data_IF_842165170157
#
_entry.id   IF_842165170157
#
_cell.length_a   1.000
_cell.length_b   1.000
_cell.length_c   1.000
_cell.angle_alpha   90.00
_cell.angle_beta   90.00
_cell.angle_gamma   90.00
#
_symmetry.space_group_name_H-M   'P 1'
#
loop_
_entity.id
_entity.type
_entity.pdbx_description
1 polymer ?
#
# COMPACT_ATOMS: atom_id res chain seq x y z
N UNK A 1 -9.07 1.75 4.36
CA UNK A 1 -7.82 1.16 4.34
C UNK A 1 -7.86 0.03 3.83
N UNK A 2 -6.83 -0.55 3.34
CA UNK A 2 -6.54 -1.78 2.83
C UNK A 2 -5.60 -2.37 3.55
N UNK A 3 -5.88 -3.68 4.42
CA UNK A 3 -4.82 -4.32 5.31
C UNK A 3 -4.38 -5.36 4.70
N UNK A 4 -3.60 -5.93 4.46
CA UNK A 4 -3.21 -7.62 4.00
C UNK A 4 -1.97 -7.79 5.09
N UNK A 5 -2.02 -8.45 6.23
CA UNK A 5 -1.26 -9.58 6.54
C UNK A 5 -0.68 -10.61 5.65
N UNK A 6 0.88 -10.58 5.79
CA UNK A 6 1.91 -11.62 5.41
C UNK A 6 2.80 -12.29 5.91
N UNK A 7 3.03 -13.24 5.91
CA UNK A 7 4.59 -13.99 6.98
C UNK A 7 5.77 -12.95 6.80
N UNK A 8 6.49 -12.76 7.59
CA UNK A 8 7.60 -11.93 7.33
C UNK A 8 8.52 -12.12 6.36
N UNK A 9 8.40 -13.22 5.98
CA UNK A 9 9.53 -14.18 5.22
C UNK A 9 8.79 -13.97 3.43
N UNK A 10 8.03 -13.40 3.38
CA UNK A 10 7.35 -13.75 2.15
C UNK A 10 7.30 -12.20 1.28
N UNK A 11 8.36 -12.13 0.21
CA UNK A 11 8.33 -10.73 -0.79
C UNK A 11 6.85 -10.00 -0.93
N UNK A 12 6.87 -9.04 -0.45
CA UNK A 12 5.83 -8.00 -0.41
C UNK A 12 5.19 -7.71 -1.98
N UNK A 13 5.87 -7.78 -2.66
CA UNK A 13 5.43 -7.42 -3.98
C UNK A 13 4.41 -8.68 -4.56
N UNK A 14 4.67 -10.22 -4.17
CA UNK A 14 4.10 -11.25 -4.68
C UNK A 14 2.77 -10.69 -4.54
N UNK A 15 2.54 -10.16 -2.84
CA UNK A 15 1.02 -9.63 -2.36
C UNK A 15 0.10 -8.45 -2.99
N UNK A 16 1.01 -7.77 -3.76
CA UNK A 16 0.42 -6.54 -4.58
C UNK A 16 -0.74 -6.91 -5.56
N UNK A 17 -0.49 -7.46 -6.40
CA UNK A 17 -1.35 -8.02 -7.68
C UNK A 17 -3.23 -8.97 -6.92
N UNK A 18 -2.83 -9.72 -5.95
CA UNK A 18 -3.56 -9.97 -5.39
C UNK A 18 -4.63 -8.93 -4.55
N UNK A 19 -3.71 -8.40 -4.25
CA UNK A 19 -4.13 -7.17 -3.47
C UNK A 19 -5.24 -6.07 -4.20
N UNK A 20 -4.75 -5.96 -5.79
CA UNK A 20 -5.18 -4.80 -6.91
C UNK A 20 -6.55 -6.00 -6.89
N UNK A 21 -6.34 -7.19 -6.89
CA UNK A 21 -7.65 -7.69 -7.36
C UNK A 21 -9.05 -7.94 -6.51
N UNK A 22 -8.53 -7.87 -5.41
CA UNK A 22 -9.61 -8.55 -4.18
C UNK A 22 -10.52 -7.15 -3.78
N UNK A 23 -9.70 -5.60 -4.29
CA UNK A 23 -10.50 -4.42 -3.58
C UNK A 23 -11.47 -4.12 -4.36
N UNK A 24 -12.52 -3.32 -3.87
CA UNK A 24 -12.96 -2.34 -4.46
C UNK A 24 -13.23 -1.23 -3.18
N UNK A 25 -12.95 -0.02 -4.00
CA UNK A 25 -13.05 1.19 -3.43
C UNK A 25 -14.62 1.82 -3.76
N UNK A 26 -15.80 1.87 -2.79
CA UNK A 26 -16.86 2.25 -2.27
C UNK A 26 -16.90 3.86 -3.13
N UNK A 27 -17.31 4.06 -4.22
CA UNK A 27 -17.63 5.69 -4.24
C UNK A 27 -18.66 6.64 -3.90
N UNK A 28 -18.29 7.87 -3.47
CA UNK A 28 -18.98 8.77 -2.98
C UNK A 28 -20.57 9.03 -3.24
N UNK A 29 -20.63 8.69 -4.79
CA UNK A 29 -21.75 8.42 -5.48
C UNK A 29 -22.50 7.44 -6.04
N UNK A 30 -23.60 7.30 -6.96
CA UNK A 30 -24.13 6.55 -7.65
C UNK A 30 -22.86 5.97 -8.52
N UNK A 31 -22.71 4.76 -8.52
CA UNK A 31 -21.96 3.49 -9.75
C UNK A 31 -21.52 2.99 -9.14
N UNK A 32 -20.74 1.87 -9.69
CA UNK A 32 -20.13 0.44 -9.85
C UNK A 32 -18.96 1.01 -8.81
N UNK A 33 -18.47 0.18 -7.61
CA UNK A 33 -17.57 0.38 -7.33
C UNK A 33 -15.86 0.44 -7.76
N UNK A 34 -15.01 1.01 -7.87
CA UNK A 34 -13.78 1.21 -8.38
C UNK A 34 -12.90 0.17 -7.57
N UNK A 35 -12.73 -0.83 -8.58
CA UNK A 35 -12.06 -1.89 -8.25
C UNK A 35 -10.53 -2.16 -8.58
N UNK A 36 -9.87 -0.95 -9.27
CA UNK A 36 -8.67 -0.79 -9.66
C UNK A 36 -7.70 0.91 -8.94
N UNK A 37 -6.81 1.01 -8.86
CA UNK A 37 -6.69 2.82 -8.81
C UNK A 37 -5.86 2.81 -10.09
N UNK A 38 -5.89 4.84 -10.06
CA UNK A 38 -5.63 5.14 -11.66
C UNK A 38 -4.45 5.03 -11.48
N UNK A 39 -3.51 5.23 -10.33
CA UNK A 39 -2.31 4.81 -9.94
C UNK A 39 -1.29 4.43 -8.40
N UNK A 40 -0.91 3.89 -8.91
CA UNK A 40 0.18 3.19 -7.60
C UNK A 40 1.73 4.07 -7.30
N UNK A 41 1.83 4.23 -5.92
CA UNK A 41 3.05 4.67 -5.77
C UNK A 41 3.21 3.95 -4.71
N UNK A 42 5.04 3.24 -4.90
CA UNK A 42 5.60 2.28 -4.21
C UNK A 42 7.02 2.52 -3.88
N UNK A 43 7.49 1.94 -3.18
CA UNK A 43 9.32 1.91 -3.01
C UNK A 43 9.55 0.94 -4.08
N UNK A 44 10.85 0.70 -3.97
CA UNK A 44 11.86 -0.04 -4.97
C UNK A 44 11.73 -1.61 -4.50
N UNK A 45 11.41 -1.63 -3.23
CA UNK A 45 10.75 -3.45 -3.16
C UNK A 45 9.93 -3.51 -4.22
N UNK A 46 8.65 -2.91 -4.50
CA UNK A 46 7.83 -3.15 -5.43
C UNK A 46 8.34 -3.23 -7.05
N UNK A 47 9.68 -2.57 -7.19
CA UNK A 47 10.11 -2.69 -8.48
C UNK A 47 10.34 -4.09 -9.21
N UNK A 48 9.27 -4.71 -9.79
CA UNK A 48 9.35 -5.64 -10.56
C UNK A 48 8.65 -5.80 -11.62
N UNK A 49 9.02 -6.43 -13.08
CA UNK A 49 8.51 -6.74 -14.73
C UNK A 49 7.18 -7.03 -14.25
N UNK A 50 7.07 -8.26 -13.51
CA UNK A 50 5.77 -8.92 -13.40
C UNK A 50 5.14 -7.67 -12.84
N UNK A 51 4.74 -6.82 -11.51
CA UNK A 51 4.22 -5.49 -11.41
C UNK A 51 4.05 -4.65 -11.91
N UNK A 52 5.13 -4.36 -12.96
CA UNK A 52 5.03 -3.36 -14.26
C UNK A 52 4.28 -3.58 -15.50
N UNK A 53 4.48 -5.28 -15.82
CA UNK A 53 3.39 -6.00 -16.61
C UNK A 53 1.90 -5.86 -16.44
N UNK A 54 1.78 -5.98 -15.14
CA UNK A 54 0.59 -6.14 -14.62
C UNK A 54 -0.36 -4.80 -14.89
N UNK A 55 0.49 -3.68 -14.09
CA UNK A 55 -0.07 -2.38 -14.16
C UNK A 55 -0.28 -2.11 -15.67
N UNK A 56 0.62 -2.32 -16.67
CA UNK A 56 0.33 -1.87 -18.26
C UNK A 56 -0.91 -2.22 -18.30
N UNK A 57 -1.22 -3.25 -18.51
CA UNK A 57 -1.92 -4.73 -18.54
C UNK A 57 -3.63 -4.27 -18.33
N UNK A 58 -3.48 -3.06 -16.89
CA UNK A 58 -4.76 -3.03 -16.60
C UNK A 58 -4.78 -1.16 -16.37
N UNK A 59 -4.00 -0.54 -17.23
CA UNK A 59 -3.90 0.93 -17.48
C UNK A 59 -3.59 1.33 -16.07
N UNK A 60 -2.65 0.85 -15.18
CA UNK A 60 -2.62 1.33 -14.01
C UNK A 60 -1.56 2.01 -14.19
N UNK A 61 -1.50 3.76 -13.75
CA UNK A 61 0.17 4.24 -13.97
C UNK A 61 0.54 3.72 -12.49
N UNK A 62 2.30 3.85 -12.81
CA UNK A 62 3.38 3.72 -11.64
C UNK A 62 3.94 4.78 -11.58
N UNK A 63 4.29 5.01 -10.19
CA UNK A 63 5.10 5.45 -9.76
C UNK A 63 6.17 4.75 -8.65
N UNK A 64 6.90 4.01 -8.99
CA UNK A 64 8.25 2.81 -7.85
C UNK A 64 9.33 3.42 -9.23
N UNK A 65 10.65 3.62 -7.82
CA UNK A 65 11.53 3.93 -8.37
C UNK A 65 12.29 2.64 -8.69
N UNK A 66 13.10 2.22 -10.19
CA UNK A 66 14.02 1.32 -10.55
C UNK A 66 14.96 0.75 -9.45
N UNK A 67 15.52 -0.64 -8.94
CA UNK A 67 16.49 -0.89 -8.74
C UNK A 67 17.51 -0.61 -9.65
N UNK A 68 18.91 -0.28 -9.56
CA UNK A 68 20.41 0.17 -9.61
C UNK A 68 20.18 -0.78 -11.05
N UNK A 69 20.17 -2.08 -11.13
CA UNK A 69 19.95 -3.52 -11.91
C UNK A 69 19.05 -3.10 -13.17
N UNK A 70 17.72 -2.29 -12.78
CA UNK A 70 16.73 -1.97 -14.11
C UNK A 70 17.31 -0.88 -14.70
N UNK A 71 16.99 -1.56 -16.33
CA UNK A 71 17.17 -0.09 -16.99
C UNK A 71 16.21 0.75 -17.02
N UNK A 72 16.87 2.31 -17.21
CA UNK A 72 15.41 3.86 -16.94
C UNK A 72 15.17 3.51 -17.95
N UNK A 73 13.34 3.35 -18.20
CA UNK A 73 12.46 3.65 -19.11
C UNK A 73 11.89 4.79 -18.97
N UNK A 74 11.68 6.13 -19.45
CA UNK A 74 10.19 6.49 -19.03
C UNK A 74 10.66 7.62 -17.89
N UNK A 75 9.50 8.96 -18.13
CA UNK A 75 9.57 9.84 -16.67
C UNK A 75 9.49 9.34 -15.44
N UNK A 76 9.96 9.60 -14.32
CA UNK A 76 9.68 9.67 -12.78
C UNK A 76 9.41 10.70 -12.16
N UNK A 77 8.13 10.22 -11.87
CA UNK A 77 7.32 11.62 -11.02
C UNK A 77 7.48 11.91 -9.84
N UNK A 78 9.02 12.87 -9.65
CA UNK A 78 9.57 12.86 -8.48
C UNK A 78 8.17 13.59 -7.69
N UNK A 79 7.51 14.45 -7.79
CA UNK A 79 6.62 15.07 -7.05
C UNK A 79 5.33 14.23 -6.31
N UNK A 80 4.65 13.58 -7.07
CA UNK A 80 4.00 12.09 -6.90
C UNK A 80 4.96 11.76 -5.50
N UNK A 81 6.14 11.29 -5.81
CA UNK A 81 6.79 10.17 -5.20
C UNK A 81 6.97 10.64 -3.78
N UNK A 82 7.02 12.22 -3.73
CA UNK A 82 7.55 12.63 -2.58
C UNK A 82 6.02 12.25 -1.51
N UNK A 83 4.69 12.40 -1.91
CA UNK A 83 3.46 12.18 -1.29
C UNK A 83 3.36 10.84 -0.51
N UNK A 84 4.72 9.71 -0.88
CA UNK A 84 4.52 8.30 -0.36
C UNK A 84 4.70 8.53 1.36
N UNK A 85 5.53 9.75 1.35
CA UNK A 85 6.05 9.73 3.10
C UNK A 85 4.75 10.45 3.65
N UNK A 86 3.97 10.50 3.21
CA UNK A 86 2.81 10.59 4.25
C UNK A 86 1.98 9.50 4.45
N UNK A 87 2.43 7.98 3.94
CA UNK A 87 1.90 6.97 4.15
C UNK A 87 2.52 6.83 5.17
N UNK A 88 4.18 7.07 5.01
CA UNK A 88 5.43 6.26 5.91
C UNK A 88 5.02 7.18 7.62
N UNK A 89 4.64 8.47 7.60
CA UNK A 89 4.19 9.66 8.63
C UNK A 89 3.51 8.80 9.51
N UNK A 90 1.92 8.00 8.19
CA UNK A 90 1.21 7.99 9.04
C UNK A 90 1.44 6.18 9.78
N UNK A 91 1.86 5.18 8.90
CA UNK A 91 2.74 3.93 9.69
C UNK A 91 3.41 4.25 11.23
N UNK A 92 4.30 5.59 10.86
CA UNK A 92 4.72 5.91 12.06
C UNK A 92 4.25 6.27 13.39
N UNK A 93 3.52 7.41 12.65
CA UNK A 93 2.08 6.77 13.77
C UNK A 93 1.59 6.00 14.65
N UNK A 94 0.73 5.09 13.37
CA UNK A 94 0.76 3.98 14.15
C UNK A 94 1.13 2.86 14.67
N UNK A 95 2.48 2.86 14.44
CA UNK A 95 3.47 2.15 15.33
C UNK A 95 3.87 3.00 16.88
N UNK A 96 3.36 4.18 17.10
CA UNK A 96 2.92 4.73 18.60
C UNK A 96 2.12 3.79 19.04
N UNK A 97 1.73 2.85 18.74
CA UNK A 97 0.72 1.84 19.42
C UNK A 97 1.70 0.52 20.09
N UNK A 98 2.36 0.88 21.17
CA UNK A 98 3.32 0.04 21.24
C UNK A 98 2.88 -1.54 20.95
N UNK A 99 1.53 -2.07 21.09
CA UNK A 99 1.28 -3.52 20.92
C UNK A 99 1.48 -3.93 19.49
N UNK A 100 1.30 -2.80 18.38
CA UNK A 100 1.14 -2.68 17.02
C UNK A 100 3.07 -2.68 16.80
N UNK A 101 3.85 -1.54 17.57
CA UNK A 101 5.42 -1.84 17.28
C UNK A 101 6.29 -3.34 17.45
N UNK A 102 5.76 -3.96 18.95
CA UNK A 102 6.16 -5.13 19.32
C UNK A 102 5.40 -6.17 18.94
N UNK A 103 4.47 -6.14 17.61
CA UNK A 103 4.10 -7.26 17.62
C UNK A 103 3.43 -8.75 18.11
N UNK A 104 3.10 -7.90 19.41
CA UNK A 104 3.02 -8.77 20.60
C UNK A 104 1.38 -9.72 20.20
N UNK A 105 1.07 -9.83 19.53
CA UNK A 105 -0.33 -10.26 18.80
C UNK A 105 0.18 -11.79 17.63
N UNK A 106 -0.48 -12.76 18.73
CA UNK A 106 -0.37 -14.04 18.30
C UNK A 106 -0.79 -14.49 17.13
N UNK A 107 -2.45 -13.71 16.94
CA UNK A 107 -3.28 -13.97 15.88
C UNK A 107 -3.42 -13.32 14.97
N UNK A 108 -3.03 -13.33 13.68
CA UNK A 108 -3.37 -12.32 12.57
C UNK A 108 -4.38 -11.65 12.92
N UNK A 109 -5.38 -11.83 12.73
CA UNK A 109 -6.79 -10.97 13.32
C UNK A 109 -6.93 -10.22 14.48
N UNK A 110 -6.56 -10.35 15.58
CA UNK A 110 -6.09 -9.49 16.37
C UNK A 110 -5.41 -8.33 15.76
N UNK A 111 -4.11 -8.71 15.10
CA UNK A 111 -3.15 -7.57 14.77
C UNK A 111 -3.48 -6.78 13.68
N UNK A 112 -4.66 -7.39 13.32
CA UNK A 112 -5.08 -6.64 11.70
C UNK A 112 -6.77 -5.47 12.42
N UNK A 113 -6.93 -5.93 13.51
CA UNK A 113 -8.17 -5.66 14.21
C UNK A 113 -7.42 -3.95 14.86
N UNK A 114 -6.33 -3.97 15.61
CA UNK A 114 -5.39 -3.17 16.32
C UNK A 114 -4.60 -2.19 14.93
N UNK A 115 -4.68 -2.47 13.90
CA UNK A 115 -4.46 -1.71 12.76
C UNK A 115 -5.24 -0.60 12.88
N UNK A 116 -6.66 -1.50 12.56
CA UNK A 116 -7.74 -0.82 12.16
C UNK A 116 -8.28 0.24 13.53
N UNK A 117 -7.93 0.09 14.23
CA UNK A 117 -8.59 0.77 15.16
C UNK A 117 -7.56 2.00 15.30
N UNK A 118 -5.79 1.73 15.53
CA UNK A 118 -4.89 3.12 15.89
C UNK A 118 -5.32 3.97 14.24
N UNK A 119 -5.83 3.35 13.19
CA UNK A 119 -5.71 4.02 11.60
C UNK A 119 -7.65 5.01 12.61
N UNK A 120 -7.90 4.65 13.04
CA UNK A 120 -9.79 4.94 13.17
C UNK A 120 -9.33 6.19 14.39
N UNK A 121 -8.78 6.26 15.38
CA UNK A 121 -8.13 6.52 16.42
C UNK A 121 -7.31 8.39 15.77
N UNK A 122 -6.38 7.89 14.98
CA UNK A 122 -5.44 8.85 14.28
C UNK A 122 -6.53 9.43 13.27
N UNK A 123 -7.56 9.22 12.77
CA UNK A 123 -8.16 9.44 12.06
C UNK A 123 -8.94 10.72 12.56
N UNK A 124 -9.80 10.47 13.43
CA UNK A 124 -10.48 11.14 14.47
C UNK A 124 -9.94 12.67 15.44
N UNK A 125 -8.27 11.94 15.39
CA UNK A 125 -7.64 13.19 15.95
C UNK A 125 -7.73 14.39 15.00
N UNK A 126 -7.77 14.29 13.38
CA UNK A 126 -7.65 15.19 12.25
C UNK A 126 -8.98 15.71 12.30
N UNK A 127 -9.86 15.16 13.03
CA UNK A 127 -11.25 15.85 12.37
C UNK A 127 -11.40 17.47 13.72
#
# INVERSE_FOLDING_TARGET
MALVLTPGQRHEAVVLTQRMETRAVKRCGPGRPTRRPQRVVGDTGYSSGKIRQYARQHGIRITIPRKQNERRTGPFDRALYRLRNRIERLINRCKQFRRLATRDEKRAVYYQAMWLIAAIILWLRVL
#
